data_IF_478354174808
#
_entry.id   IF_478354174808
#
_cell.length_a   1.000
_cell.length_b   1.000
_cell.length_c   1.000
_cell.angle_alpha   90.00
_cell.angle_beta   90.00
_cell.angle_gamma   90.00
#
_symmetry.space_group_name_H-M   'P 1'
#
loop_
_entity.id
_entity.type
_entity.pdbx_description
1 polymer ?
#
# COMPACT_ATOMS: atom_id res chain seq x y z
N UNK A 1 22.07 -38.93 -83.22
CA UNK A 1 21.32 -37.85 -83.49
C UNK A 1 20.90 -36.72 -82.19
N UNK A 2 21.98 -35.70 -82.46
CA UNK A 2 21.36 -34.52 -81.99
C UNK A 2 20.72 -33.94 -80.92
N UNK A 3 21.07 -33.23 -79.68
CA UNK A 3 21.00 -32.14 -79.28
C UNK A 3 19.67 -31.54 -79.15
N UNK A 4 19.19 -31.40 -77.99
CA UNK A 4 19.30 -29.87 -77.03
C UNK A 4 19.52 -29.35 -75.79
N UNK A 5 20.31 -29.08 -75.50
CA UNK A 5 20.82 -28.00 -74.23
C UNK A 5 20.10 -28.23 -72.70
N UNK A 6 21.36 -28.73 -71.63
CA UNK A 6 20.93 -28.39 -70.38
C UNK A 6 20.29 -26.66 -69.20
N UNK A 7 19.74 -26.34 -69.51
CA UNK A 7 18.87 -25.95 -68.64
C UNK A 7 20.25 -24.65 -67.39
N UNK A 8 20.10 -23.16 -67.70
CA UNK A 8 20.91 -22.50 -66.82
C UNK A 8 20.64 -22.46 -65.06
N UNK A 9 21.34 -22.89 -64.14
CA UNK A 9 21.51 -22.95 -62.70
C UNK A 9 21.00 -21.52 -62.32
N UNK A 10 20.19 -21.42 -60.97
CA UNK A 10 19.34 -20.75 -61.02
C UNK A 10 20.19 -20.07 -59.87
N UNK A 11 20.30 -18.38 -59.73
CA UNK A 11 20.63 -17.90 -58.84
C UNK A 11 20.88 -17.84 -57.52
N UNK A 12 21.23 -17.38 -56.48
CA UNK A 12 21.10 -17.60 -54.87
C UNK A 12 20.67 -16.25 -54.42
N UNK A 13 19.51 -16.90 -53.98
CA UNK A 13 18.59 -15.76 -53.21
C UNK A 13 19.38 -14.99 -52.11
N UNK A 14 18.79 -13.51 -52.00
CA UNK A 14 19.49 -12.15 -51.13
C UNK A 14 18.63 -12.82 -50.37
N UNK A 15 18.95 -12.80 -48.96
CA UNK A 15 18.68 -12.28 -47.59
C UNK A 15 17.72 -11.30 -47.60
N UNK A 16 16.22 -11.91 -47.25
CA UNK A 16 15.38 -10.66 -46.74
C UNK A 16 15.60 -9.69 -46.05
N UNK A 17 15.92 -8.27 -46.56
CA UNK A 17 15.69 -7.20 -45.51
C UNK A 17 14.85 -7.11 -44.70
N UNK A 18 15.05 -7.60 -43.45
CA UNK A 18 14.03 -6.94 -42.28
C UNK A 18 14.54 -5.47 -41.95
N UNK A 19 13.46 -4.94 -42.01
CA UNK A 19 13.51 -3.10 -41.48
C UNK A 19 12.22 -2.29 -41.64
N UNK A 20 11.46 -2.89 -40.29
CA UNK A 20 9.96 -2.40 -40.21
C UNK A 20 10.78 -0.78 -39.56
N UNK A 21 10.44 -0.09 -40.36
CA UNK A 21 10.97 1.07 -39.25
C UNK A 21 10.24 1.80 -38.02
N UNK A 22 10.46 2.03 -37.34
CA UNK A 22 9.65 2.41 -35.72
C UNK A 22 8.46 3.05 -36.21
N UNK A 23 7.26 2.97 -36.04
CA UNK A 23 6.04 3.91 -36.24
C UNK A 23 6.20 5.27 -35.50
N UNK A 24 6.45 6.50 -36.46
CA UNK A 24 6.69 7.95 -35.89
C UNK A 24 5.42 8.14 -35.43
N UNK A 25 4.31 7.96 -35.65
CA UNK A 25 3.22 7.49 -35.07
C UNK A 25 3.03 7.42 -33.14
N UNK A 26 3.40 6.52 -33.00
CA UNK A 26 3.93 5.73 -31.71
C UNK A 26 4.58 6.43 -30.97
N UNK A 27 5.68 7.53 -31.26
CA UNK A 27 6.89 7.69 -30.69
C UNK A 27 5.90 9.87 -30.21
N UNK A 28 5.10 10.09 -31.36
CA UNK A 28 4.48 11.46 -30.66
C UNK A 28 3.17 10.91 -30.40
N UNK A 29 2.90 9.95 -29.72
CA UNK A 29 1.78 9.16 -28.69
C UNK A 29 2.20 9.09 -27.77
N UNK A 30 3.34 8.15 -27.72
CA UNK A 30 3.75 8.68 -26.22
C UNK A 30 4.53 9.83 -25.53
N UNK A 31 4.90 10.80 -26.20
CA UNK A 31 5.28 11.70 -25.91
C UNK A 31 3.83 13.06 -25.62
N UNK A 32 2.80 13.03 -26.37
CA UNK A 32 1.76 13.40 -26.23
C UNK A 32 1.50 12.76 -24.65
N UNK A 33 1.16 11.33 -24.62
CA UNK A 33 1.02 10.96 -23.31
C UNK A 33 1.46 11.43 -22.10
N UNK A 34 3.24 11.28 -22.61
CA UNK A 34 3.69 11.98 -21.02
C UNK A 34 3.70 13.54 -20.45
N UNK A 35 3.16 13.94 -21.83
CA UNK A 35 2.84 15.78 -21.49
C UNK A 35 1.52 15.69 -20.49
N UNK A 36 0.68 14.61 -21.61
CA UNK A 36 -0.74 14.96 -20.41
C UNK A 36 -0.70 14.04 -19.25
N UNK A 37 0.28 13.28 -18.98
CA UNK A 37 0.74 12.74 -17.57
C UNK A 37 1.35 13.54 -16.78
N UNK A 38 2.19 14.59 -17.18
CA UNK A 38 2.80 15.59 -16.55
C UNK A 38 1.87 16.97 -16.05
N UNK A 39 1.43 17.05 -16.80
CA UNK A 39 0.06 18.11 -16.78
C UNK A 39 -0.79 17.70 -16.06
N UNK A 40 -1.49 16.36 -15.79
CA UNK A 40 -2.25 15.79 -14.80
C UNK A 40 -1.76 15.51 -13.30
N UNK A 41 -0.16 14.94 -13.20
CA UNK A 41 0.60 14.91 -12.14
C UNK A 41 0.88 16.44 -11.20
N UNK A 42 1.08 17.74 -12.17
CA UNK A 42 1.33 18.83 -11.63
C UNK A 42 -0.06 19.38 -11.67
N UNK A 43 -1.27 19.44 -12.17
CA UNK A 43 -2.68 19.35 -11.50
C UNK A 43 -2.97 18.80 -9.98
N UNK A 44 -2.42 17.59 -10.04
CA UNK A 44 -2.86 16.38 -8.72
C UNK A 44 -2.13 17.39 -7.51
N UNK A 45 -0.42 17.17 -7.88
CA UNK A 45 0.41 18.08 -7.11
C UNK A 45 -0.18 19.69 -6.45
N UNK A 46 0.16 20.73 -7.32
CA UNK A 46 -1.41 22.17 -6.96
C UNK A 46 -2.29 21.98 -6.32
N UNK A 47 -3.31 21.10 -6.65
CA UNK A 47 -4.31 20.45 -5.59
C UNK A 47 -4.03 20.44 -4.59
N UNK A 48 -2.85 19.36 -4.26
CA UNK A 48 -2.53 18.87 -3.01
C UNK A 48 -2.18 19.55 -2.51
N UNK A 49 -0.93 20.42 -2.50
CA UNK A 49 -0.26 21.78 -1.66
C UNK A 49 -1.18 22.61 -1.49
N UNK A 50 -2.15 23.13 -2.59
CA UNK A 50 -2.81 24.22 -1.84
C UNK A 50 -4.20 23.83 -1.09
N UNK A 51 -4.78 22.57 -0.85
CA UNK A 51 -5.71 22.29 -0.09
C UNK A 51 -4.94 21.87 1.37
N UNK A 52 -3.99 21.23 1.47
CA UNK A 52 -3.27 20.81 2.26
C UNK A 52 -2.80 22.21 3.24
N UNK A 53 -2.09 22.96 1.95
CA UNK A 53 -1.64 24.30 3.41
C UNK A 53 -2.72 25.11 3.95
N UNK A 54 -4.40 25.37 2.76
CA UNK A 54 -4.93 25.63 3.21
C UNK A 54 -6.00 25.40 4.67
N UNK A 55 -5.63 23.47 5.12
CA UNK A 55 -6.34 23.25 5.76
C UNK A 55 -5.84 22.63 6.86
N UNK A 56 -4.29 22.83 6.71
CA UNK A 56 -3.15 22.53 7.80
C UNK A 56 -2.44 23.54 8.68
N UNK A 57 -2.86 24.73 8.28
CA UNK A 57 -2.51 26.21 8.43
C UNK A 57 -1.71 25.98 10.10
N UNK A 58 0.06 26.66 9.62
CA UNK A 58 0.42 27.15 10.77
C UNK A 58 1.97 26.50 10.66
N UNK A 59 1.93 25.02 11.25
CA UNK A 59 3.00 24.71 10.97
C UNK A 59 3.33 23.17 10.31
N UNK A 60 4.17 22.99 10.21
CA UNK A 60 4.62 21.76 8.86
C UNK A 60 4.52 20.50 9.58
N UNK A 61 2.90 19.97 9.34
CA UNK A 61 2.11 18.70 9.98
C UNK A 61 2.40 17.64 9.92
N UNK A 62 3.22 16.89 10.23
CA UNK A 62 3.99 15.22 10.08
C UNK A 62 3.21 14.78 10.40
N UNK A 63 2.24 13.61 8.87
CA UNK A 63 0.93 12.65 9.53
C UNK A 63 0.80 11.93 10.62
N UNK A 64 1.92 11.81 11.76
CA UNK A 64 1.78 10.86 12.39
C UNK A 64 2.92 11.72 13.36
N UNK A 65 2.71 11.78 14.93
CA UNK A 65 3.73 12.18 15.36
C UNK A 65 4.64 11.37 15.59
N UNK A 66 5.68 11.26 15.09
CA UNK A 66 6.85 10.85 14.89
C UNK A 66 8.32 11.25 16.23
N UNK A 67 8.59 9.97 16.45
CA UNK A 67 9.80 10.56 17.80
C UNK A 67 10.51 11.40 16.40
N UNK A 68 10.57 13.21 17.02
CA UNK A 68 11.25 14.08 16.16
C UNK A 68 10.18 15.17 16.13
N UNK A 69 9.04 14.97 16.46
CA UNK A 69 7.55 15.95 16.57
C UNK A 69 7.49 16.71 17.73
N UNK A 70 8.08 16.18 19.00
CA UNK A 70 8.13 16.78 20.70
C UNK A 70 8.64 18.27 19.94
N UNK A 71 8.20 19.33 20.49
CA UNK A 71 9.16 20.48 20.40
C UNK A 71 9.93 20.10 21.79
N UNK A 72 11.08 20.45 21.38
CA UNK A 72 12.67 19.89 22.51
C UNK A 72 11.95 20.81 23.99
N UNK A 73 11.95 20.12 24.95
CA UNK A 73 11.15 20.54 26.30
C UNK A 73 12.84 21.52 26.56
N UNK A 74 12.37 22.18 27.12
CA UNK A 74 13.86 23.43 27.63
C UNK A 74 14.19 23.04 28.97
N UNK A 75 15.28 22.49 28.97
CA UNK A 75 15.75 22.15 30.24
C UNK A 75 16.88 23.15 31.08
N UNK A 76 17.18 23.32 32.26
CA UNK A 76 18.44 24.31 32.85
C UNK A 76 19.78 23.67 31.84
N UNK A 77 20.46 24.54 31.85
CA UNK A 77 21.20 24.81 31.28
C UNK A 77 22.46 24.39 32.34
N UNK A 78 23.40 23.70 31.94
CA UNK A 78 25.15 22.75 32.42
C UNK A 78 26.17 23.51 31.73
N UNK A 79 26.62 23.33 33.00
CA UNK A 79 28.20 23.84 32.12
C UNK A 79 28.78 23.16 30.89
N UNK A 80 29.36 23.57 29.71
CA UNK A 80 29.26 23.10 29.02
C UNK A 80 28.20 23.11 27.98
N UNK A 81 27.20 23.56 27.79
CA UNK A 81 26.39 23.47 26.97
C UNK A 81 26.40 24.75 26.07
N UNK A 82 26.17 24.96 25.14
CA UNK A 82 26.24 25.88 23.46
C UNK A 82 24.88 26.89 23.99
N UNK A 83 25.71 27.93 24.11
CA UNK A 83 24.79 29.12 24.59
C UNK A 83 24.01 29.70 23.83
N UNK A 84 24.54 29.49 22.19
CA UNK A 84 23.52 30.00 21.19
C UNK A 84 22.32 29.14 21.48
N UNK A 85 21.95 28.01 21.90
CA UNK A 85 21.10 27.45 22.56
C UNK A 85 20.27 27.60 23.19
N UNK A 86 20.45 28.87 23.99
CA UNK A 86 19.92 29.33 25.16
C UNK A 86 18.33 29.44 24.80
N UNK A 87 17.09 29.22 25.50
CA UNK A 87 15.90 29.96 25.11
C UNK A 87 15.70 30.86 26.40
N UNK A 88 16.10 32.07 25.54
CA UNK A 88 15.94 33.58 26.26
C UNK A 88 13.87 33.70 26.28
N UNK A 89 13.16 32.66 26.10
CA UNK A 89 11.44 33.16 25.91
C UNK A 89 11.41 32.67 27.77
N UNK A 90 11.86 31.58 27.96
CA UNK A 90 11.98 30.58 29.30
C UNK A 90 12.71 30.95 30.10
N UNK A 91 13.89 31.47 29.92
CA UNK A 91 15.20 32.28 30.72
C UNK A 91 14.77 33.64 31.22
N UNK A 92 13.76 34.71 30.47
CA UNK A 92 13.44 35.71 30.67
C UNK A 92 11.90 35.44 31.72
N UNK A 93 11.51 34.53 31.80
CA UNK A 93 10.22 34.19 32.85
C UNK A 93 10.61 33.54 34.45
N UNK A 94 11.27 32.33 33.67
CA UNK A 94 12.16 31.96 35.48
C UNK A 94 13.12 32.40 35.61
N UNK A 95 13.73 33.46 35.33
CA UNK A 95 15.19 34.18 35.64
C UNK A 95 16.40 32.67 36.22
N UNK A 96 16.11 31.90 35.53
CA UNK A 96 17.11 30.52 35.48
C UNK A 96 17.35 30.40 33.90
N UNK A 97 18.82 30.18 33.97
CA UNK A 97 18.68 29.96 32.42
C UNK A 97 18.46 28.36 31.97
N UNK A 98 17.96 28.34 30.61
CA UNK A 98 17.62 27.39 29.84
C UNK A 98 17.96 27.20 28.66
N UNK A 99 18.35 25.89 28.69
CA UNK A 99 18.67 25.90 26.97
C UNK A 99 18.12 24.54 26.04
N UNK A 100 17.56 25.31 25.21
CA UNK A 100 16.86 24.07 24.17
C UNK A 100 17.43 23.05 23.49
N UNK A 101 16.94 21.65 23.99
CA UNK A 101 17.87 20.74 23.22
C UNK A 101 17.49 20.74 21.81
N UNK A 102 18.84 20.81 20.96
CA UNK A 102 18.06 20.90 18.96
C UNK A 102 18.02 18.95 19.07
N UNK A 103 16.89 18.75 19.12
CA UNK A 103 16.53 17.54 18.63
C UNK A 103 16.65 17.38 17.49
N UNK A 104 18.24 16.92 17.30
CA UNK A 104 18.80 16.28 15.75
C UNK A 104 17.54 15.92 14.91
N UNK A 105 16.68 16.84 13.71
CA UNK A 105 15.69 16.51 12.68
C UNK A 105 16.18 15.28 12.03
N UNK A 106 15.12 14.18 12.99
CA UNK A 106 15.98 12.56 12.24
C UNK A 106 15.84 12.56 10.82
N UNK A 107 16.29 12.88 9.99
CA UNK A 107 15.69 12.23 8.62
C UNK A 107 15.14 11.11 8.38
N UNK A 108 13.78 11.69 8.31
CA UNK A 108 12.46 10.57 8.00
C UNK A 108 12.69 9.75 6.68
N UNK A 109 12.88 8.60 6.88
CA UNK A 109 12.91 7.71 5.35
C UNK A 109 11.34 7.04 5.28
N UNK A 110 10.61 7.73 4.23
CA UNK A 110 9.19 7.89 3.80
C UNK A 110 9.43 5.87 3.13
N UNK A 111 8.26 5.33 2.96
CA UNK A 111 8.68 3.80 2.22
C UNK A 111 7.15 4.05 1.78
N UNK A 112 6.70 4.50 0.05
CA UNK A 112 5.41 3.89 -0.29
C UNK A 112 5.60 2.05 -0.95
N UNK A 113 4.57 1.59 -0.18
CA UNK A 113 3.98 0.18 -0.57
C UNK A 113 2.76 0.19 -1.26
N UNK A 114 2.92 0.18 -2.43
CA UNK A 114 1.71 0.67 -3.86
C UNK A 114 0.83 -0.13 -4.32
N UNK A 115 -0.02 -1.08 -3.98
CA UNK A 115 -0.70 -1.93 -4.80
C UNK A 115 -1.11 -1.32 -6.06
N UNK A 116 -0.68 -2.05 -7.70
CA UNK A 116 -0.99 -1.62 -8.82
C UNK A 116 -1.59 -3.06 -9.41
N UNK A 117 -2.45 -4.13 -8.57
CA UNK A 117 -3.12 -4.99 -9.18
C UNK A 117 -4.29 -4.47 -9.96
N UNK A 118 -4.86 -5.75 -10.63
CA UNK A 118 -5.84 -5.52 -11.55
C UNK A 118 -7.24 -4.81 -11.02
N UNK A 119 -7.47 -5.46 -9.40
CA UNK A 119 -8.18 -4.75 -8.56
C UNK A 119 -8.66 -2.92 -8.44
N UNK A 120 -7.10 -2.52 -8.64
CA UNK A 120 -6.98 -1.17 -8.62
C UNK A 120 -7.16 -0.67 -9.73
N UNK A 121 -7.50 -0.73 -10.96
CA UNK A 121 -7.97 -0.45 -12.12
C UNK A 121 -9.58 -0.08 -12.42
N UNK A 122 -9.96 -0.66 -10.76
CA UNK A 122 -11.36 -0.23 -10.94
C UNK A 122 -11.43 1.01 -10.64
N UNK A 123 -12.52 1.72 -10.85
CA UNK A 123 -13.65 3.35 -10.58
C UNK A 123 -14.60 3.05 -11.28
N UNK A 124 -15.77 3.58 -10.32
CA UNK A 124 -16.74 4.06 -10.59
C UNK A 124 -17.63 5.24 -9.81
N UNK A 125 -16.77 6.32 -9.06
CA UNK A 125 -16.87 7.21 -8.56
C UNK A 125 -16.36 8.63 -9.26
N UNK A 126 -15.99 9.32 -8.92
CA UNK A 126 -15.19 10.88 -9.70
C UNK A 126 -13.43 10.14 -10.46
N UNK A 127 -13.10 9.38 -9.77
CA UNK A 127 -11.70 8.63 -10.01
C UNK A 127 -11.60 7.18 -9.44
N UNK A 128 -10.65 6.59 -10.58
CA UNK A 128 -10.22 5.39 -10.55
C UNK A 128 -9.37 4.86 -8.96
N UNK A 129 -9.61 3.86 -8.72
CA UNK A 129 -8.59 3.72 -7.21
C UNK A 129 -7.22 3.46 -7.49
N UNK A 130 -6.73 3.15 -8.27
CA UNK A 130 -5.24 3.48 -8.86
C UNK A 130 -5.02 5.38 -8.71
N UNK A 131 -6.03 6.12 -9.41
CA UNK A 131 -5.62 7.37 -8.97
C UNK A 131 -5.63 7.85 -7.72
N UNK A 132 -6.58 7.32 -6.80
CA UNK A 132 -7.04 7.97 -5.65
C UNK A 132 -5.50 6.78 -4.66
N UNK A 133 -4.95 6.42 -4.95
CA UNK A 133 -4.25 5.50 -4.36
C UNK A 133 -2.60 6.00 -4.85
N UNK A 134 -2.46 6.95 -5.78
CA UNK A 134 -1.36 7.78 -6.24
C UNK A 134 -1.60 8.71 -5.66
N UNK A 135 -2.49 9.38 -5.31
CA UNK A 135 -3.08 10.77 -4.98
C UNK A 135 -2.56 10.91 -3.50
N UNK A 136 -3.03 9.63 -2.80
CA UNK A 136 -2.74 9.36 -1.10
C UNK A 136 -1.30 9.25 -0.97
N UNK A 137 -0.29 8.43 -1.59
CA UNK A 137 0.98 8.50 -2.11
C UNK A 137 1.69 9.55 -2.06
N UNK A 138 1.26 10.54 -2.98
CA UNK A 138 1.69 12.39 -3.14
C UNK A 138 1.01 12.93 -2.03
N UNK A 139 0.22 13.25 -1.28
CA UNK A 139 -0.20 13.66 -0.29
C UNK A 139 0.75 13.06 1.03
N UNK A 140 0.32 11.98 1.46
CA UNK A 140 2.10 11.79 1.95
C UNK A 140 3.31 12.06 1.81
N UNK A 141 3.43 12.16 0.50
CA UNK A 141 4.84 12.60 0.01
C UNK A 141 5.44 14.14 0.31
N UNK A 142 4.35 14.68 0.12
CA UNK A 142 4.16 16.37 0.10
C UNK A 142 4.27 16.10 1.98
N UNK A 143 3.23 16.11 2.29
CA UNK A 143 3.57 16.04 4.23
C UNK A 143 4.34 15.71 4.83
N UNK A 144 5.54 14.95 3.95
CA UNK A 144 6.61 14.10 4.50
C UNK A 144 7.97 15.06 3.93
N UNK A 145 7.65 15.62 3.14
CA UNK A 145 8.58 16.50 2.83
C UNK A 145 9.36 17.33 3.21
N UNK A 146 10.76 17.29 3.74
CA UNK A 146 10.94 18.01 4.84
C UNK A 146 12.68 18.43 3.88
N UNK A 147 13.82 18.81 4.31
CA UNK A 147 15.40 18.78 4.28
C UNK A 147 15.83 17.68 4.69
N UNK A 148 16.40 17.00 3.99
CA UNK A 148 17.35 15.45 4.76
C UNK A 148 16.01 14.26 4.72
N UNK A 149 14.82 14.38 4.53
CA UNK A 149 13.73 13.48 4.35
C UNK A 149 14.00 12.31 3.22
N UNK A 150 13.68 11.87 3.24
CA UNK A 150 13.92 10.57 2.04
C UNK A 150 12.26 9.77 1.60
N UNK A 151 12.18 9.54 0.62
CA UNK A 151 11.08 9.43 0.25
C UNK A 151 11.24 7.95 -1.34
N UNK A 152 11.05 6.82 -1.06
CA UNK A 152 11.05 5.37 -1.92
C UNK A 152 9.37 4.60 -2.05
N UNK A 153 9.52 3.86 -2.67
CA UNK A 153 8.66 3.17 -3.19
C UNK A 153 9.34 1.14 -3.42
N UNK A 154 7.92 0.46 -2.88
CA UNK A 154 7.75 -0.44 -3.39
C UNK A 154 6.81 -0.71 -4.40
N UNK A 155 6.30 -1.20 -5.55
CA UNK A 155 4.93 -1.00 -6.67
C UNK A 155 4.64 -2.65 -6.17
N UNK A 156 3.90 -3.08 -6.06
CA UNK A 156 3.11 -4.07 -6.70
C UNK A 156 2.53 -4.07 -8.07
N UNK A 157 3.04 -4.85 -9.14
CA UNK A 157 2.18 -4.45 -10.26
C UNK A 157 2.69 -6.13 -11.05
N UNK A 158 1.01 -6.58 -11.79
CA UNK A 158 1.34 -7.97 -12.27
C UNK A 158 1.68 -8.59 -11.15
N UNK A 159 2.82 -10.08 -11.86
CA UNK A 159 3.56 -11.15 -10.68
C UNK A 159 4.87 -10.24 -10.28
N UNK A 160 4.89 -9.17 -10.41
CA UNK A 160 6.48 -8.33 -10.48
C UNK A 160 6.71 -7.30 -9.25
N UNK A 161 7.32 -6.97 -8.67
CA UNK A 161 7.96 -5.57 -7.82
C UNK A 161 8.90 -4.52 -8.74
N UNK A 162 8.56 -3.21 -8.62
CA UNK A 162 8.94 -2.37 -9.20
C UNK A 162 10.04 -1.55 -7.35
N UNK A 163 10.94 -1.54 -7.48
CA UNK A 163 11.72 -1.22 -6.63
C UNK A 163 12.11 0.22 -6.96
N UNK A 164 12.22 0.99 -5.97
CA UNK A 164 12.73 2.61 -6.13
C UNK A 164 13.36 3.32 -4.66
N UNK A 165 14.54 3.06 -5.01
CA UNK A 165 15.29 3.47 -3.90
C UNK A 165 14.85 4.43 -3.12
N UNK A 166 14.85 5.00 -1.65
CA UNK A 166 14.86 6.39 -0.91
C UNK A 166 15.51 7.23 -0.83
N UNK A 167 15.49 8.33 -1.70
CA UNK A 167 16.03 9.60 -2.09
C UNK A 167 15.07 10.49 -1.34
N UNK A 168 16.31 11.90 -1.43
CA UNK A 168 16.07 13.27 -0.22
C UNK A 168 15.52 13.99 -1.76
N UNK A 169 14.48 15.29 -1.28
CA UNK A 169 14.34 15.70 -2.27
C UNK A 169 12.78 16.06 -2.80
N UNK A 170 11.91 16.82 -3.77
CA UNK A 170 10.95 16.91 -4.43
C UNK A 170 11.15 16.77 -5.41
N UNK A 171 12.26 16.70 -6.07
CA UNK A 171 12.72 16.30 -7.78
C UNK A 171 12.41 14.59 -7.55
N UNK A 172 12.60 13.61 -6.82
CA UNK A 172 12.51 12.58 -6.79
C UNK A 172 11.10 12.22 -6.24
N UNK A 173 10.72 12.58 -5.38
CA UNK A 173 9.21 12.49 -5.21
C UNK A 173 8.62 12.81 -6.36
N UNK A 174 8.51 13.82 -7.61
CA UNK A 174 7.76 13.79 -8.53
C UNK A 174 8.12 12.75 -9.73
N UNK A 175 9.50 12.10 -9.63
CA UNK A 175 9.98 11.35 -10.38
C UNK A 175 9.39 9.97 -9.57
N UNK A 176 9.33 9.58 -8.63
CA UNK A 176 8.30 8.17 -8.24
C UNK A 176 7.07 8.55 -8.41
N UNK A 177 5.78 9.68 -8.42
CA UNK A 177 4.81 9.95 -8.71
C UNK A 177 4.49 9.42 -10.08
N UNK A 178 5.51 9.84 -11.31
CA UNK A 178 5.53 9.68 -12.58
C UNK A 178 5.69 8.21 -12.96
N UNK A 179 6.74 7.62 -11.85
CA UNK A 179 7.37 6.32 -11.92
C UNK A 179 5.94 5.38 -12.02
N UNK A 180 5.56 5.61 -11.11
CA UNK A 180 3.78 5.29 -10.36
C UNK A 180 2.48 5.32 -12.08
N UNK A 181 2.18 6.50 -11.83
CA UNK A 181 1.75 6.75 -12.83
C UNK A 181 1.55 6.26 -14.25
N UNK A 182 2.96 6.13 -14.81
CA UNK A 182 3.64 5.53 -15.43
C UNK A 182 3.09 3.85 -15.80
N UNK A 183 2.77 3.43 -14.81
CA UNK A 183 3.03 2.11 -14.68
C UNK A 183 1.65 1.36 -15.63
N UNK A 184 1.64 0.76 -16.66
CA UNK A 184 0.65 -0.09 -17.68
C UNK A 184 0.00 -0.66 -16.89
N UNK A 185 -1.41 -0.70 -17.23
CA UNK A 185 -2.40 -1.72 -16.66
C UNK A 185 -2.57 -3.07 -16.92
N UNK A 186 -2.75 -3.82 -15.64
CA UNK A 186 -3.00 -4.93 -15.27
C UNK A 186 -3.71 -6.05 -15.70
N UNK A 187 -3.42 -7.13 -17.03
CA UNK A 187 -4.37 -7.69 -17.81
C UNK A 187 -5.70 -8.32 -17.09
N UNK A 188 -6.66 -8.10 -16.72
CA UNK A 188 -7.59 -9.06 -15.80
C UNK A 188 -7.28 -10.79 -16.29
N UNK A 189 -6.95 -11.61 -14.88
CA UNK A 189 -6.76 -12.60 -14.77
C UNK A 189 -5.17 -12.77 -14.19
N UNK A 190 -4.29 -11.99 -14.39
CA UNK A 190 -2.91 -11.93 -13.87
C UNK A 190 -3.47 -11.84 -12.46
N UNK A 191 -3.06 -12.65 -11.74
CA UNK A 191 -3.03 -12.82 -10.06
C UNK A 191 -2.16 -12.50 -9.72
N UNK A 192 -1.95 -11.05 -8.71
CA UNK A 192 -0.91 -10.78 -8.58
C UNK A 192 -0.11 -11.20 -7.49
N UNK A 193 0.82 -11.06 -6.75
CA UNK A 193 1.49 -11.79 -5.77
C UNK A 193 0.82 -11.21 -4.37
N UNK A 194 0.61 -12.04 -3.71
CA UNK A 194 -0.06 -11.18 -2.07
C UNK A 194 0.44 -10.06 -1.07
N UNK A 195 -0.46 -9.95 -1.42
CA UNK A 195 0.41 -8.15 -0.26
C UNK A 195 0.91 -8.29 0.75
N UNK A 196 0.91 -9.61 1.34
CA UNK A 196 1.87 -10.24 2.50
C UNK A 196 2.95 -10.45 2.26
N UNK A 197 3.49 -10.82 0.98
CA UNK A 197 4.90 -11.52 0.41
C UNK A 197 5.40 -10.04 0.23
N UNK A 198 5.17 -9.06 -0.17
CA UNK A 198 5.45 -7.58 -0.52
C UNK A 198 5.79 -6.96 1.01
N UNK A 199 4.90 -7.08 1.83
CA UNK A 199 4.99 -6.60 2.92
C UNK A 199 6.07 -7.12 3.75
N UNK A 200 6.62 -8.14 3.39
CA UNK A 200 7.80 -8.86 4.20
C UNK A 200 8.98 -8.88 3.20
N UNK A 201 8.94 -8.48 1.92
CA UNK A 201 10.00 -8.16 1.32
C UNK A 201 10.41 -7.13 1.61
N UNK A 202 9.55 -5.97 1.25
CA UNK A 202 9.88 -4.32 2.06
C UNK A 202 10.51 -4.41 3.37
N UNK A 203 9.88 -5.11 4.65
CA UNK A 203 10.63 -5.04 5.38
C UNK A 203 11.98 -5.72 6.16
N UNK A 204 12.58 -6.88 4.75
CA UNK A 204 13.75 -7.48 4.89
C UNK A 204 14.83 -6.32 4.19
N UNK A 205 14.53 -5.10 3.51
CA UNK A 205 15.01 -3.82 2.64
C UNK A 205 15.22 -2.67 3.52
N UNK A 206 14.43 -2.15 4.64
CA UNK A 206 14.37 -1.27 5.50
C UNK A 206 15.49 -1.43 6.23
N UNK A 207 16.25 -0.79 6.33
CA UNK A 207 17.42 -0.63 7.06
C UNK A 207 17.00 0.52 8.62
N UNK A 208 16.69 1.86 7.91
CA UNK A 208 16.06 2.56 8.89
C UNK A 208 14.59 2.69 9.54
N UNK A 209 14.41 3.24 10.71
CA UNK A 209 13.21 3.50 11.51
C UNK A 209 12.81 4.42 10.11
N UNK A 210 11.04 4.21 9.79
CA UNK A 210 10.80 5.37 9.21
C UNK A 210 9.55 5.36 9.01
N UNK A 211 8.46 5.71 8.21
CA UNK A 211 7.30 5.52 7.83
C UNK A 211 7.02 4.51 6.80
N UNK A 212 5.94 3.63 6.86
CA UNK A 212 5.68 2.61 6.03
C UNK A 212 4.25 3.08 5.48
N UNK A 213 3.85 3.47 4.40
CA UNK A 213 2.47 3.66 3.97
C UNK A 213 2.42 2.14 3.08
N UNK A 214 1.55 2.20 3.34
CA UNK A 214 0.73 0.82 2.64
C UNK A 214 -0.51 0.79 1.98
N UNK A 215 -0.49 1.38 0.83
CA UNK A 215 -1.77 1.90 -0.04
C UNK A 215 -2.45 0.50 -0.70
N UNK A 216 -3.66 -0.20 -0.55
CA UNK A 216 -4.28 -0.96 -1.10
C UNK A 216 -5.77 -0.91 -1.35
N UNK A 217 -6.60 -2.13 -1.56
CA UNK A 217 -7.77 -2.24 -1.30
C UNK A 217 -8.03 -3.57 -0.31
N UNK A 218 -6.89 -3.87 0.22
CA UNK A 218 -7.22 -5.04 0.97
C UNK A 218 -7.75 -6.44 0.89
N UNK A 219 -8.19 -6.99 -0.57
CA UNK A 219 -9.35 -7.39 -0.39
C UNK A 219 -8.64 -9.04 -0.11
N UNK A 220 -7.30 -9.25 -0.35
CA UNK A 220 -6.39 -10.03 0.07
C UNK A 220 -7.04 -10.77 1.36
N UNK A 221 -7.00 -11.94 1.21
CA UNK A 221 -7.56 -12.75 3.04
C UNK A 221 -6.64 -12.09 4.15
N UNK A 222 -6.83 -11.32 5.20
CA UNK A 222 -6.08 -11.44 6.41
C UNK A 222 -5.14 -11.79 6.88
N UNK A 223 -5.42 -12.90 6.76
CA UNK A 223 -3.92 -14.16 7.17
C UNK A 223 -2.83 -14.28 6.68
N UNK A 224 -3.06 -13.89 5.42
CA UNK A 224 -1.85 -13.65 4.61
C UNK A 224 -0.91 -11.95 4.56
N UNK A 225 -1.57 -11.41 4.92
CA UNK A 225 -0.83 -10.22 5.34
C UNK A 225 -0.62 -9.48 6.64
N UNK A 226 -1.63 -10.42 7.76
CA UNK A 226 -1.73 -9.48 8.75
C UNK A 226 -0.23 -9.83 9.75
N UNK A 227 0.17 -10.75 9.75
CA UNK A 227 1.74 -11.11 10.08
C UNK A 227 3.18 -10.45 9.74
N UNK A 228 2.93 -10.42 8.22
CA UNK A 228 4.11 -9.19 7.16
C UNK A 228 3.73 -7.93 7.88
N UNK A 229 2.34 -7.35 8.11
CA UNK A 229 1.91 -5.91 8.67
C UNK A 229 2.75 -5.51 9.73
N UNK A 230 2.29 -6.68 10.62
CA UNK A 230 2.80 -6.28 12.53
C UNK A 230 4.38 -6.69 12.47
N UNK A 231 5.11 -7.63 11.54
CA UNK A 231 6.39 -7.10 11.44
C UNK A 231 6.89 -6.14 11.33
N UNK A 232 6.71 -5.31 9.96
CA UNK A 232 6.70 -3.91 9.53
C UNK A 232 6.45 -2.63 10.94
N UNK A 233 5.57 -3.05 11.05
CA UNK A 233 4.58 -2.03 12.37
C UNK A 233 5.60 -2.05 13.79
N UNK A 234 6.22 -3.64 13.90
CA UNK A 234 7.42 -3.31 15.08
C UNK A 234 8.35 -1.82 15.00
N UNK A 235 8.92 -2.06 13.88
CA UNK A 235 10.13 -1.34 13.83
C UNK A 235 9.74 0.24 13.04
N UNK A 236 8.47 0.16 12.42
CA UNK A 236 8.23 1.58 11.32
C UNK A 236 6.61 2.19 11.66
N UNK A 237 6.52 3.17 11.96
CA UNK A 237 5.33 3.88 11.58
C UNK A 237 4.60 3.25 10.41
N UNK A 238 3.12 2.60 10.39
CA UNK A 238 2.74 1.86 9.60
C UNK A 238 1.10 2.68 9.64
N UNK A 239 1.35 3.05 8.48
CA UNK A 239 0.00 3.65 7.63
C UNK A 239 -0.61 2.94 6.43
N UNK A 240 -2.03 2.07 6.84
CA UNK A 240 -2.67 1.36 5.73
C UNK A 240 -3.51 1.91 5.10
N UNK A 241 -3.82 2.51 4.08
CA UNK A 241 -4.40 3.44 2.98
C UNK A 241 -5.59 2.49 2.59
N UNK A 242 -6.48 2.18 3.07
CA UNK A 242 -7.57 1.31 2.25
C UNK A 242 -8.43 2.17 1.36
N UNK A 243 -8.35 1.67 0.01
CA UNK A 243 -8.81 2.63 -1.27
C UNK A 243 -10.11 1.40 -1.97
N UNK A 244 -11.12 1.96 -1.31
CA UNK A 244 -12.57 1.65 -1.53
C UNK A 244 -13.15 2.08 -2.53
N UNK A 245 -14.29 1.71 -3.03
CA UNK A 245 -15.26 2.10 -4.60
C UNK A 245 -16.25 1.88 -3.76
N UNK A 246 -17.11 2.71 -4.14
CA UNK A 246 -18.77 2.55 -3.55
C UNK A 246 -19.18 1.39 -3.83
N UNK A 247 -19.25 0.48 -5.45
CA UNK A 247 -19.78 -0.26 -6.22
C UNK A 247 -19.15 -1.70 -5.07
N UNK A 248 -17.92 -1.79 -4.69
CA UNK A 248 -17.51 -2.87 -3.87
C UNK A 248 -18.68 -2.49 -2.25
N UNK A 249 -18.95 -1.54 -1.74
CA UNK A 249 -20.18 -1.68 -0.97
C UNK A 249 -21.69 -1.58 -1.35
N UNK A 250 -21.85 -1.57 -2.09
CA UNK A 250 -23.37 -1.53 -2.77
C UNK A 250 -23.14 -1.78 -4.09
N UNK A 251 -24.54 -2.66 -4.18
CA UNK A 251 -24.60 -2.73 -5.55
C UNK A 251 -26.20 -1.93 -5.75
N UNK A 252 -25.69 -1.01 -7.21
CA UNK A 252 -26.99 -0.63 -7.59
C UNK A 252 -28.25 -1.17 -8.41
N UNK A 253 -29.64 -0.27 -8.10
CA UNK A 253 -30.31 -1.28 -8.78
C UNK A 253 -30.62 -0.77 -10.07
N UNK A 254 -30.00 -1.39 -11.28
CA UNK A 254 -29.81 -1.14 -12.61
C UNK A 254 -30.50 -2.54 -13.51
N UNK A 255 -31.01 -3.58 -12.52
CA UNK A 255 -31.01 -4.41 -13.74
C UNK A 255 -29.59 -5.31 -13.72
N UNK A 256 -29.58 -6.19 -15.38
CA UNK A 256 -28.44 -7.02 -15.13
C UNK A 256 -27.09 -6.46 -14.67
N UNK A 257 -26.56 -6.58 -14.23
CA UNK A 257 -24.44 -6.03 -14.18
C UNK A 257 -23.51 -7.42 -14.51
N UNK A 258 -23.16 -7.43 -15.30
CA UNK A 258 -21.54 -8.09 -15.87
C UNK A 258 -20.75 -7.62 -14.29
N UNK A 259 -20.76 -8.63 -13.66
CA UNK A 259 -19.06 -8.55 -12.53
C UNK A 259 -18.13 -9.58 -13.45
N UNK A 260 -16.67 -8.38 -13.57
CA UNK A 260 -15.70 -8.93 -14.04
C UNK A 260 -14.71 -9.55 -12.70
N UNK A 261 -14.39 -10.64 -12.19
CA UNK A 261 -13.17 -11.00 -11.19
C UNK A 261 -11.91 -10.15 -11.42
N UNK A 262 -10.92 -9.27 -11.54
CA UNK A 262 -10.19 -8.96 -11.44
C UNK A 262 -8.69 -9.86 -11.91
N UNK A 263 -9.09 -10.93 -10.32
CA UNK A 263 -8.09 -12.27 -10.49
C UNK A 263 -8.33 -12.92 -11.27
N UNK A 264 -9.26 -13.43 -11.78
CA UNK A 264 -9.15 -14.55 -12.97
C UNK A 264 -10.01 -14.04 -13.93
N UNK A 265 -10.44 -13.21 -14.16
CA UNK A 265 -10.99 -12.79 -15.11
C UNK A 265 -12.23 -13.22 -15.84
N UNK A 266 -13.08 -14.19 -14.45
CA UNK A 266 -14.59 -14.87 -14.89
C UNK A 266 -15.36 -13.54 -14.74
N UNK A 267 -16.26 -13.79 -15.77
CA UNK A 267 -17.46 -12.96 -15.69
C UNK A 267 -18.78 -13.60 -15.11
N UNK A 268 -19.63 -12.58 -14.50
CA UNK A 268 -21.23 -13.54 -13.98
C UNK A 268 -21.48 -12.08 -14.16
N UNK A 269 -23.02 -12.60 -14.67
CA UNK A 269 -24.03 -11.98 -14.98
C UNK A 269 -25.00 -12.12 -13.42
N UNK A 270 -25.39 -10.75 -13.17
CA UNK A 270 -25.90 -10.23 -11.66
C UNK A 270 -27.09 -10.01 -12.05
N UNK A 271 -28.22 -10.51 -11.54
CA UNK A 271 -29.51 -9.25 -11.73
C UNK A 271 -29.59 -8.92 -10.29
N UNK A 272 -29.44 -7.17 -10.12
CA UNK A 272 -29.46 -6.55 -9.45
C UNK A 272 -30.90 -5.79 -8.41
N UNK A 273 -31.85 -6.44 -9.62
CA UNK A 273 -33.10 -5.82 -9.31
C UNK A 273 -33.47 -6.89 -7.89
N UNK A 274 -33.33 -7.70 -7.23
CA UNK A 274 -33.43 -8.38 -6.33
C UNK A 274 -32.84 -7.47 -4.97
N UNK A 275 -33.61 -6.99 -4.14
CA UNK A 275 -33.39 -6.42 -2.72
C UNK A 275 -32.31 -7.09 -1.91
N UNK A 276 -32.96 -8.68 -1.69
CA UNK A 276 -32.25 -9.53 -0.64
C UNK A 276 -30.99 -9.86 -1.39
N UNK A 277 -30.77 -9.86 -2.73
CA UNK A 277 -29.21 -9.68 -2.97
C UNK A 277 -28.62 -8.82 -2.73
N UNK A 278 -29.13 -7.51 -2.70
CA UNK A 278 -28.16 -5.82 -2.56
C UNK A 278 -27.92 -6.25 -1.13
N UNK A 279 -28.62 -6.29 -0.11
CA UNK A 279 -28.81 -6.44 0.96
C UNK A 279 -27.60 -7.27 1.27
N UNK A 280 -28.05 -8.62 1.05
CA UNK A 280 -26.92 -10.16 1.64
C UNK A 280 -24.77 -9.40 0.60
N UNK A 281 -25.02 -8.65 -0.23
CA UNK A 281 -23.87 -8.15 -0.75
C UNK A 281 -23.50 -6.70 -0.02
N UNK A 282 -24.23 -6.15 0.15
CA UNK A 282 -24.05 -4.91 1.54
C UNK A 282 -23.76 -5.96 2.77
N UNK A 283 -24.17 -6.53 3.41
CA UNK A 283 -23.95 -7.06 4.60
C UNK A 283 -22.54 -7.93 4.30
N UNK A 284 -22.35 -8.61 3.58
CA UNK A 284 -20.98 -9.77 3.06
C UNK A 284 -19.94 -8.76 2.94
N UNK A 285 -20.30 -7.59 1.95
CA UNK A 285 -18.73 -6.35 2.21
C UNK A 285 -18.72 -5.61 3.75
N UNK A 286 -19.59 -5.45 4.50
CA UNK A 286 -19.48 -4.89 6.00
C UNK A 286 -18.63 -5.71 6.97
N UNK A 287 -18.78 -7.12 6.35
CA UNK A 287 -18.03 -7.70 7.23
C UNK A 287 -16.81 -8.23 6.40
N UNK A 288 -16.71 -8.14 5.76
CA UNK A 288 -15.48 -8.39 4.99
C UNK A 288 -14.15 -7.03 5.70
N UNK A 289 -15.01 -5.97 5.58
CA UNK A 289 -14.42 -4.13 6.05
C UNK A 289 -14.66 -4.59 7.05
N UNK A 290 -15.01 -4.81 8.28
CA UNK A 290 -15.05 -5.51 9.53
C UNK A 290 -14.01 -6.05 10.02
N UNK A 291 -13.42 -7.53 9.14
CA UNK A 291 -12.37 -8.47 9.06
C UNK A 291 -10.82 -7.56 9.21
N UNK A 292 -11.22 -6.83 7.74
CA UNK A 292 -9.38 -5.97 7.41
C UNK A 292 -9.52 -5.06 8.29
N UNK A 293 -10.47 -3.74 9.16
CA UNK A 293 -9.77 -2.89 9.94
C UNK A 293 -9.67 -4.16 11.54
N UNK A 294 -10.48 -5.13 11.36
CA UNK A 294 -10.35 -5.68 13.06
C UNK A 294 -8.34 -6.24 12.92
N UNK A 295 -7.87 -6.72 11.59
CA UNK A 295 -7.01 -7.00 11.08
C UNK A 295 -5.59 -5.98 11.12
N UNK A 296 -6.21 -5.10 10.67
CA UNK A 296 -4.91 -3.71 10.58
C UNK A 296 -4.91 -3.21 12.33
N UNK A 297 -5.55 -3.30 12.67
CA UNK A 297 -5.70 -2.78 14.36
C UNK A 297 -4.86 -4.16 15.03
N UNK A 298 -4.87 -4.72 14.55
CA UNK A 298 -4.02 -6.01 15.63
C UNK A 298 -2.47 -6.02 14.80
N UNK A 299 -2.38 -5.72 13.66
CA UNK A 299 -1.41 -5.40 12.68
C UNK A 299 -0.48 -4.43 13.74
N UNK A 300 -1.25 -3.42 14.26
CA UNK A 300 -0.35 -2.02 14.76
C UNK A 300 -0.64 -1.18 14.18
N UNK A 301 -1.52 -0.87 12.42
CA UNK A 301 -0.95 -0.12 11.27
C UNK A 301 -2.11 0.84 11.77
N UNK A 302 -1.75 2.05 11.69
CA UNK A 302 -2.99 3.28 11.63
C UNK A 302 -3.58 2.94 10.64
N UNK A 303 -5.05 3.04 10.41
CA UNK A 303 -6.00 2.89 9.02
C UNK A 303 -6.16 4.24 8.78
N UNK A 304 -6.20 4.44 7.53
CA UNK A 304 -6.84 5.71 6.87
C UNK A 304 -7.72 4.58 5.88
N UNK A 305 -9.04 5.15 5.60
CA UNK A 305 -9.88 4.60 4.67
C UNK A 305 -10.28 5.63 3.50
N UNK A 306 -9.69 5.82 2.05
CA UNK A 306 -9.91 6.48 1.54
C UNK A 306 -10.91 5.94 0.59
N UNK A 307 -12.17 7.03 -0.13
CA UNK A 307 -13.08 6.96 -0.77
C UNK A 307 -13.48 7.09 -2.60
N UNK A 308 -13.29 6.49 -3.49
CA UNK A 308 -13.52 7.21 -5.20
C UNK A 308 -14.60 7.87 -5.21
N UNK A 309 -15.86 8.20 -4.52
CA UNK A 309 -16.90 9.18 -4.45
C UNK A 309 -16.66 9.98 -3.77
N UNK A 310 -15.77 10.32 -2.66
CA UNK A 310 -15.75 11.33 -1.49
C UNK A 310 -14.34 12.12 -1.66
N UNK A 311 -14.47 13.41 -1.14
CA UNK A 311 -13.16 14.64 -0.66
C UNK A 311 -12.44 13.92 0.52
N UNK A 312 -11.26 12.74 -0.35
CA UNK A 312 -9.86 12.24 0.32
C UNK A 312 -9.36 13.08 0.97
N UNK A 313 -9.31 14.74 0.37
CA UNK A 313 -8.09 15.57 0.71
C UNK A 313 -8.76 15.38 2.19
N UNK A 314 -10.07 16.02 2.40
CA UNK A 314 -11.19 16.11 3.85
C UNK A 314 -10.77 14.70 4.81
N UNK A 315 -10.54 13.67 4.10
CA UNK A 315 -10.31 12.07 5.05
C UNK A 315 -9.10 12.23 5.59
N UNK A 316 -8.05 12.44 4.81
CA UNK A 316 -6.91 12.24 5.30
C UNK A 316 -6.46 13.71 6.39
N UNK A 317 -7.11 14.88 5.89
CA UNK A 317 -6.76 15.93 6.84
C UNK A 317 -7.39 15.07 8.19
N UNK A 318 -8.38 15.07 8.17
CA UNK A 318 -9.36 14.30 9.59
C UNK A 318 -8.70 13.42 10.08
N UNK A 319 -8.07 12.47 9.51
CA UNK A 319 -7.43 12.09 9.67
C UNK A 319 -5.80 11.87 10.62
N UNK A 320 -5.38 12.91 10.21
CA UNK A 320 -3.94 13.60 10.51
C UNK A 320 -4.26 14.04 11.59
N UNK A 321 -5.30 14.62 11.87
CA UNK A 321 -6.08 15.79 13.23
C UNK A 321 -6.31 14.23 14.43
N UNK A 322 -6.82 13.84 14.29
CA UNK A 322 -7.32 12.30 14.97
C UNK A 322 -6.03 11.92 15.36
N UNK A 323 -4.96 11.26 14.96
CA UNK A 323 -3.98 10.89 15.06
C UNK A 323 -3.06 11.45 16.40
N UNK A 324 -3.22 12.76 15.66
CA UNK A 324 -2.52 14.00 16.64
C UNK A 324 -3.34 14.34 18.52
N UNK A 325 -4.48 14.02 18.23
CA UNK A 325 -4.99 13.99 19.69
C UNK A 325 -4.85 12.84 20.14
N UNK A 326 -5.03 11.49 19.65
CA UNK A 326 -4.23 10.48 20.14
C UNK A 326 -3.32 10.20 20.77
N UNK A 327 -2.14 11.13 20.00
CA UNK A 327 -1.24 10.67 20.33
C UNK A 327 -0.62 12.31 21.95
N UNK A 328 -1.17 13.49 21.64
CA UNK A 328 -1.49 13.63 22.75
C UNK A 328 -2.20 13.78 23.69
N UNK A 329 -2.94 12.64 23.64
CA UNK A 329 -3.77 12.08 25.07
C UNK A 329 -2.88 10.96 25.74
N UNK A 330 -1.57 10.88 25.04
CA UNK A 330 -1.02 9.46 25.48
C UNK A 330 -0.13 9.92 26.65
N UNK A 331 -0.05 9.34 27.69
CA UNK A 331 0.37 9.42 28.94
C UNK A 331 1.89 9.16 28.50
N UNK A 332 3.30 10.26 29.13
CA UNK A 332 4.44 10.31 28.83
C UNK A 332 4.65 8.97 30.02
N UNK A 333 5.62 8.00 28.66
CA UNK A 333 6.68 6.88 29.86
C UNK A 333 7.15 7.50 30.48
N UNK A 334 6.57 6.42 31.80
CA UNK A 334 7.32 7.05 33.18
C UNK A 334 8.81 6.77 33.14
N UNK A 335 9.26 7.67 33.60
CA UNK A 335 10.94 7.91 33.62
C UNK A 335 11.31 6.77 34.20
N UNK A 336 12.40 6.20 34.10
CA UNK A 336 12.61 4.77 35.05
C UNK A 336 13.12 5.24 36.62
N UNK A 337 12.37 4.32 37.32
CA UNK A 337 12.75 4.31 38.69
C UNK A 337 14.42 4.30 39.07
N UNK A 338 15.02 5.32 40.01
CA UNK A 338 16.72 4.83 40.10
C UNK A 338 16.77 3.96 40.03
N UNK A 339 17.46 2.91 39.79
CA UNK A 339 17.92 1.26 39.89
C UNK A 339 19.26 1.54 40.95
N UNK A 340 18.72 1.05 42.45
CA UNK A 340 19.39 0.64 43.84
C UNK A 340 20.91 0.20 43.45
N UNK A 341 21.55 0.80 43.73
CA UNK A 341 23.11 0.52 44.14
C UNK A 341 23.19 -0.87 44.75
N UNK A 342 24.09 -2.20 43.58
CA UNK A 342 24.51 -3.12 44.12
C UNK A 342 26.14 -2.74 44.31
N UNK A 343 26.63 -2.77 45.49
CA UNK A 343 28.32 -3.24 45.68
C UNK A 343 28.82 -4.36 45.38
N UNK A 344 30.19 -4.03 44.43
CA UNK A 344 30.77 -5.01 43.88
C UNK A 344 31.96 -6.45 44.73
N UNK A 345 31.79 -7.26 44.49
CA UNK A 345 32.69 -8.17 44.90
C UNK A 345 32.75 -9.64 43.96
N UNK A 346 33.83 -10.14 44.07
CA UNK A 346 34.22 -11.24 43.55
C UNK A 346 33.72 -12.34 42.45
N UNK A 347 34.88 -12.38 41.48
CA UNK A 347 35.01 -13.49 40.52
C UNK A 347 35.76 -14.72 41.81
N UNK A 348 35.23 -15.89 41.09
CA UNK A 348 36.38 -16.64 39.88
C UNK A 348 35.48 -17.47 38.99
N UNK A 349 35.93 -17.79 37.69
CA UNK A 349 36.50 -19.27 37.11
C UNK A 349 35.54 -20.12 36.37
N UNK A 350 35.90 -20.83 35.50
CA UNK A 350 34.94 -21.68 34.50
C UNK A 350 34.87 -23.05 34.27
N UNK A 351 34.54 -23.64 33.30
CA UNK A 351 34.03 -24.46 33.24
C UNK A 351 32.81 -25.22 33.61
N UNK A 352 31.67 -26.26 32.56
CA UNK A 352 32.07 -26.82 31.63
C UNK A 352 30.96 -27.29 30.69
N UNK A 353 30.99 -27.50 29.13
CA UNK A 353 30.20 -28.59 28.51
C UNK A 353 29.06 -29.74 29.26
N UNK A 354 28.19 -29.50 28.60
CA UNK A 354 27.58 -30.94 28.05
C UNK A 354 25.95 -30.99 28.56
N UNK A 355 25.63 -31.39 26.66
CA UNK A 355 24.37 -32.28 26.20
C UNK A 355 23.00 -32.00 26.69
N UNK A 356 22.22 -31.87 26.18
CA UNK A 356 20.69 -32.43 25.89
C UNK A 356 20.46 -33.93 26.36
N UNK A 357 19.34 -34.33 26.78
CA UNK A 357 18.06 -34.21 25.78
C UNK A 357 16.04 -33.95 26.39
N UNK A 358 15.75 -33.83 25.19
CA UNK A 358 14.13 -34.12 25.40
C UNK A 358 14.15 -35.49 25.82
N UNK A 359 13.15 -35.94 26.57
CA UNK A 359 11.61 -36.03 25.23
C UNK A 359 10.19 -35.27 26.17
N UNK A 360 9.07 -35.44 25.85
CA UNK A 360 8.21 -36.06 24.55
C UNK A 360 7.10 -36.21 24.77
N UNK A 361 6.14 -36.15 23.32
CA UNK A 361 4.72 -36.30 23.25
C UNK A 361 3.70 -35.75 24.03
N UNK A 362 2.66 -35.46 23.09
CA UNK A 362 1.02 -36.09 23.17
C UNK A 362 0.26 -34.71 22.61
N UNK A 363 -0.26 -33.76 21.38
CA UNK A 363 -0.91 -34.65 20.64
C UNK A 363 -2.77 -33.88 20.82
N UNK A 364 -2.47 -33.07 20.27
CA UNK A 364 -4.69 -32.91 19.82
C UNK A 364 -4.31 -32.52 18.41
N UNK A 365 -5.58 -32.77 17.14
CA UNK A 365 -5.13 -32.37 16.17
C UNK A 365 -6.63 -31.24 15.37
N UNK A 366 -6.33 -31.37 14.27
CA UNK A 366 -6.92 -29.55 14.01
C UNK A 366 -8.76 -29.36 13.92
N UNK A 367 -8.87 -28.61 13.76
CA UNK A 367 -10.12 -28.09 13.41
C UNK A 367 -10.45 -27.19 11.79
N UNK A 368 -11.26 -27.76 10.99
CA UNK A 368 -11.44 -27.55 9.33
C UNK A 368 -11.96 -26.66 8.91
N UNK A 369 -11.40 -26.37 7.70
CA UNK A 369 -11.17 -25.65 6.60
C UNK A 369 -12.55 -26.10 6.10
N UNK A 370 -13.31 -24.80 5.51
CA UNK A 370 -14.63 -25.13 4.70
C UNK A 370 -13.80 -24.80 3.16
N UNK A 371 -14.68 -26.36 2.20
CA UNK A 371 -14.43 -26.01 1.12
C UNK A 371 -15.16 -25.57 0.13
N UNK A 372 -14.86 -25.02 -0.97
CA UNK A 372 -15.65 -24.15 -1.89
C UNK A 372 -16.93 -25.33 -2.56
N UNK A 373 -17.89 -24.21 -3.04
CA UNK A 373 -19.26 -24.29 -3.64
C UNK A 373 -19.26 -25.35 -4.88
N UNK A 374 -19.58 -26.87 -5.00
CA UNK A 374 -19.75 -27.86 -6.24
C UNK A 374 -21.27 -27.12 -6.65
N UNK A 375 -21.39 -26.81 -8.19
CA UNK A 375 -22.98 -27.25 -8.70
C UNK A 375 -23.01 -28.38 -8.72
N UNK A 376 -24.29 -28.60 -9.09
CA UNK A 376 -25.22 -29.61 -9.41
C UNK A 376 -25.04 -29.64 -11.34
N UNK A 377 -24.63 -30.20 -11.99
CA UNK A 377 -25.10 -30.90 -13.62
C UNK A 377 -25.79 -31.73 -13.62
N UNK A 378 -26.68 -31.96 -14.69
CA UNK A 378 -28.02 -32.51 -14.72
C UNK A 378 -27.91 -34.13 -15.06
N UNK A 379 -29.02 -34.78 -14.16
CA UNK A 379 -29.59 -36.33 -14.39
C UNK A 379 -30.09 -36.56 -15.81
N UNK A 380 -29.54 -37.28 -16.43
CA UNK A 380 -29.98 -38.24 -17.34
C UNK A 380 -31.41 -38.94 -17.66
N UNK A 381 -31.90 -38.99 -18.39
CA UNK A 381 -33.06 -39.94 -19.20
C UNK A 381 -33.83 -41.24 -18.12
N UNK A 382 -34.94 -40.96 -18.33
CA UNK A 382 -35.79 -41.93 -18.36
C UNK A 382 -36.89 -42.69 -19.52
N UNK A 383 -36.70 -43.62 -19.79
CA UNK A 383 -37.84 -44.16 -20.90
C UNK A 383 -39.34 -44.22 -20.33
N UNK A 384 -40.07 -43.85 -21.35
CA UNK A 384 -41.66 -43.91 -21.37
C UNK A 384 -42.14 -44.20 -22.70
N UNK A 385 -42.63 -44.69 -22.80
CA UNK A 385 -43.28 -45.75 -23.77
C UNK A 385 -45.34 -44.99 -24.13
N UNK A 386 -44.86 -44.53 -25.78
CA UNK A 386 -45.94 -44.81 -26.47
C UNK A 386 -47.55 -45.09 -26.12
N UNK A 387 -48.26 -44.23 -27.02
CA UNK A 387 -49.58 -43.96 -27.27
C UNK A 387 -49.52 -42.82 -28.61
N UNK A 388 -49.74 -43.31 -30.45
CA UNK A 388 -50.87 -43.71 -30.42
C UNK A 388 -51.80 -42.82 -30.78
N UNK A 389 -52.10 -41.88 -32.06
CA UNK A 389 -53.17 -41.64 -33.29
C UNK A 389 -53.14 -40.48 -34.05
N UNK A 390 -53.46 -41.10 -35.31
CA UNK A 390 -53.95 -40.38 -36.36
C UNK A 390 -54.18 -38.83 -36.12
N UNK A 391 -53.59 -37.96 -37.31
CA UNK A 391 -54.46 -37.39 -38.34
C UNK A 391 -54.27 -36.20 -38.79
N UNK A 392 -54.36 -36.08 -40.30
CA UNK A 392 -54.22 -35.02 -41.16
C UNK A 392 -53.39 -34.27 -41.36
#
# INVERSE_FOLDING_TARGET
MMWHKPGRPAKPDKPGKAGHAPDRGAAIRSVRDAGVSEAALRRLELTIVRRLDGLLQGEHLGLMPGPGSEPAEARPYEDGDDVRRMDWNVTARSHDPYVRDVIADRELETWALLDASASMDFGTGQMEKRELALAAVAAVGFLTERTGNRIGAHILHGTGVRRLPARTGRPHLMALLHAMFALPRTPAGERPRPLGEHADQLARTLRRRGLVVVVSDFLDDPGTWERPMRRLAVRHQVLAVEVVDPRELTLPDVGVLTLIDPETGRRREISTASARLRERYAAAAAEQRGAIGAALRRSGAAHLRLRTDRDWVKDLVMHVLAQRRLARAAPAPRAGAPGASRPAGMAPAPGVSSAAPAPGVSAAAPFSSPAPFSSPAPAPGAAGRGTGGDAA
#
